data_IF_714366729210
#
_entry.id   IF_714366729210
#
_cell.length_a   1.000
_cell.length_b   1.000
_cell.length_c   1.000
_cell.angle_alpha   90.00
_cell.angle_beta   90.00
_cell.angle_gamma   90.00
#
_symmetry.space_group_name_H-M   'P 1'
#
loop_
_entity.id
_entity.type
_entity.pdbx_description
1 polymer ?
#
# COMPACT_ATOMS: atom_id res chain seq x y z
N UNK A 1 -14.88 -1.60 5.94
CA UNK A 1 -13.71 -1.52 7.01
C UNK A 1 -13.72 -0.34 8.07
N UNK A 2 -12.52 -0.54 9.13
CA UNK A 2 -12.52 0.29 9.90
C UNK A 2 -11.13 1.10 9.41
N UNK A 3 -11.24 1.92 10.41
CA UNK A 3 -9.77 3.00 10.53
C UNK A 3 -8.84 1.68 11.26
N UNK A 4 -7.74 2.01 9.99
CA UNK A 4 -6.55 1.20 10.84
C UNK A 4 -6.70 -0.18 9.86
N UNK A 5 -7.79 -1.03 9.47
CA UNK A 5 -7.86 -1.95 8.73
C UNK A 5 -6.64 -1.91 7.32
N UNK A 6 -6.16 -3.20 6.87
CA UNK A 6 -5.79 -3.36 5.48
C UNK A 6 -6.21 -3.89 5.11
N UNK A 7 -5.93 -3.01 3.42
CA UNK A 7 -7.47 -3.41 1.91
C UNK A 7 -6.51 -4.27 1.41
N UNK A 8 -6.96 -5.44 0.90
CA UNK A 8 -6.55 -6.32 -0.27
C UNK A 8 -7.36 -5.94 -1.29
N UNK A 9 -7.32 -5.81 -2.67
CA UNK A 9 -7.20 -5.76 -3.76
C UNK A 9 -6.38 -6.47 -4.53
N UNK A 10 -7.51 -6.93 -5.28
CA UNK A 10 -7.61 -8.36 -6.18
C UNK A 10 -7.47 -8.42 -7.22
N UNK A 11 -6.08 -7.32 -8.37
CA UNK A 11 -6.16 -7.07 -9.81
C UNK A 11 -6.08 -8.80 -10.60
N UNK A 12 -6.09 -8.43 -11.66
CA UNK A 12 -5.97 -9.33 -12.54
C UNK A 12 -4.32 -10.46 -12.38
N UNK A 13 -3.56 -9.85 -12.05
CA UNK A 13 -2.20 -10.41 -12.05
C UNK A 13 -1.50 -9.80 -10.90
N UNK A 14 -1.89 -9.20 -10.06
CA UNK A 14 -1.32 -9.15 -8.74
C UNK A 14 -2.22 -8.85 -7.72
N UNK A 15 -1.35 -8.51 -6.55
CA UNK A 15 -2.50 -7.83 -5.14
C UNK A 15 -1.99 -6.93 -5.13
N UNK A 16 -2.62 -5.92 -4.91
CA UNK A 16 -2.18 -4.42 -4.17
C UNK A 16 -2.48 -4.22 -3.12
N UNK A 17 -2.13 -3.60 -1.73
CA UNK A 17 -2.48 -3.40 -0.32
C UNK A 17 -2.55 -1.60 -0.39
N UNK A 18 -3.46 -1.45 0.46
CA UNK A 18 -3.69 -0.15 1.04
C UNK A 18 -4.31 -0.46 2.30
N UNK A 19 -4.08 0.88 3.33
CA UNK A 19 -4.25 1.20 4.70
C UNK A 19 -5.31 2.06 4.55
N UNK A 20 -6.72 1.79 4.88
CA UNK A 20 -7.91 2.22 5.49
C UNK A 20 -8.11 3.44 6.30
N UNK A 21 -7.82 4.97 6.01
CA UNK A 21 -8.09 6.06 7.40
C UNK A 21 -9.05 6.47 7.73
N UNK A 22 -10.62 5.66 7.20
CA UNK A 22 -11.73 5.96 7.52
C UNK A 22 -11.82 6.77 6.88
N UNK A 23 -13.74 7.71 6.52
CA UNK A 23 -14.42 8.47 5.53
C UNK A 23 -13.92 8.39 4.49
N UNK A 24 -14.33 6.59 4.08
CA UNK A 24 -13.69 6.16 2.31
C UNK A 24 -12.40 6.37 1.80
N UNK A 25 -11.70 7.32 2.85
CA UNK A 25 -9.86 7.00 2.21
C UNK A 25 -9.18 5.69 2.27
N UNK A 26 -7.93 5.35 1.81
CA UNK A 26 -7.03 5.14 2.01
C UNK A 26 -5.35 5.63 1.92
N UNK A 27 -4.84 4.77 2.58
CA UNK A 27 -2.69 5.62 2.13
C UNK A 27 -2.52 3.91 1.19
N UNK A 28 -1.91 4.59 -0.20
CA UNK A 28 -1.25 3.17 -0.33
C UNK A 28 0.14 3.70 -1.23
N UNK A 29 1.15 2.78 -1.63
CA UNK A 29 2.10 3.49 -3.15
C UNK A 29 1.99 2.84 -3.73
N UNK A 30 1.72 3.69 -4.71
CA UNK A 30 1.60 4.14 -6.22
C UNK A 30 2.48 4.00 -6.94
N UNK A 31 2.51 3.97 -8.37
CA UNK A 31 3.62 4.89 -9.34
C UNK A 31 3.93 6.33 -8.80
N UNK A 32 4.50 6.89 -9.07
CA UNK A 32 5.32 8.47 -9.25
C UNK A 32 4.75 9.17 -10.63
N UNK A 33 4.34 8.30 -11.51
CA UNK A 33 4.20 8.83 -12.92
C UNK A 33 3.02 8.20 -12.95
N UNK A 34 2.18 9.36 -13.12
CA UNK A 34 0.77 9.45 -13.58
C UNK A 34 0.53 9.98 -14.97
N UNK A 35 0.77 8.71 -15.96
CA UNK A 35 -0.18 8.67 -17.20
C UNK A 35 0.30 7.70 -18.07
N UNK A 36 0.61 6.88 -17.80
CA UNK A 36 1.31 5.13 -18.49
C UNK A 36 0.10 4.27 -17.95
N UNK A 37 -1.27 3.83 -18.59
CA UNK A 37 -2.02 2.31 -17.73
C UNK A 37 -1.35 1.41 -18.15
N UNK A 38 -0.96 0.64 -17.09
CA UNK A 38 0.11 -0.34 -16.47
C UNK A 38 0.29 -1.76 -17.47
N UNK A 39 -0.78 -1.83 -18.23
CA UNK A 39 -0.84 -2.32 -19.73
C UNK A 39 0.16 -2.70 -20.60
N UNK A 40 1.07 -1.27 -21.26
CA UNK A 40 1.85 -0.79 -21.75
C UNK A 40 3.25 -0.80 -22.19
N UNK A 41 3.95 -1.46 -21.13
CA UNK A 41 5.24 -0.67 -21.05
C UNK A 41 6.42 -2.47 -20.92
N UNK A 42 7.01 -2.13 -21.96
CA UNK A 42 8.05 -3.22 -22.17
C UNK A 42 8.98 -3.49 -21.07
N UNK A 43 9.46 -4.86 -21.04
CA UNK A 43 10.12 -5.21 -20.11
C UNK A 43 11.83 -4.79 -19.60
N UNK A 44 12.12 -4.09 -20.70
CA UNK A 44 12.93 -2.95 -20.62
C UNK A 44 13.23 -1.63 -19.79
N UNK A 45 11.87 -1.68 -19.43
CA UNK A 45 11.91 0.05 -18.39
C UNK A 45 11.06 -0.69 -17.08
N UNK A 46 11.87 -1.90 -17.00
CA UNK A 46 11.41 -2.32 -15.33
C UNK A 46 12.60 -1.59 -14.20
N UNK A 47 12.99 -0.95 -14.46
CA UNK A 47 14.47 -1.25 -13.20
C UNK A 47 14.57 0.51 -12.54
N UNK A 48 13.71 0.95 -12.39
CA UNK A 48 13.67 2.21 -12.19
C UNK A 48 12.33 2.95 -11.28
N UNK A 49 11.34 2.64 -11.23
CA UNK A 49 10.01 3.28 -11.19
C UNK A 49 10.03 3.87 -9.80
N UNK A 50 10.21 5.10 -9.40
CA UNK A 50 9.73 5.68 -8.04
C UNK A 50 8.57 5.44 -7.73
N UNK A 51 7.64 4.86 -6.69
CA UNK A 51 6.85 4.89 -5.81
C UNK A 51 6.26 5.93 -5.27
N UNK A 52 5.03 6.38 -4.95
CA UNK A 52 5.01 7.73 -3.94
C UNK A 52 3.69 7.23 -3.24
N UNK A 53 3.55 7.18 -1.77
CA UNK A 53 2.64 7.24 -0.88
C UNK A 53 1.79 8.29 -1.49
N UNK A 54 0.61 7.80 -1.91
CA UNK A 54 -1.11 8.38 -1.91
C UNK A 54 -1.81 8.35 -0.89
N UNK A 55 -2.71 9.85 -0.18
CA UNK A 55 -3.56 9.36 -0.10
C UNK A 55 -5.17 9.62 -0.79
N UNK A 56 -5.96 8.60 -1.09
CA UNK A 56 -7.06 8.51 -2.41
C UNK A 56 -7.90 7.82 -1.58
N UNK A 57 -9.47 8.04 -2.45
CA UNK A 57 -10.49 7.68 -1.87
C UNK A 57 -10.38 5.63 -2.19
N UNK A 58 -10.73 5.08 -1.42
CA UNK A 58 -11.03 3.56 -1.94
C UNK A 58 -11.61 3.43 -3.09
N UNK A 59 -12.73 4.13 -3.38
CA UNK A 59 -13.78 3.60 -4.24
C UNK A 59 -12.83 3.65 -5.89
N UNK A 60 -11.68 5.16 -5.69
CA UNK A 60 -11.08 5.23 -6.76
C UNK A 60 -9.85 4.38 -6.89
N UNK A 61 -9.07 4.07 -5.70
CA UNK A 61 -8.07 2.73 -5.74
C UNK A 61 -8.74 1.51 -6.65
N UNK A 62 -9.80 1.42 -6.12
CA UNK A 62 -10.39 -0.02 -5.82
C UNK A 62 -10.71 0.16 -7.71
N UNK A 63 -11.96 0.84 -8.37
CA UNK A 63 -12.41 0.70 -9.40
C UNK A 63 -13.16 -0.23 -9.58
N UNK A 64 -13.03 -1.06 -10.37
CA UNK A 64 -14.43 -1.96 -10.74
C UNK A 64 -13.39 -3.52 -10.35
N UNK A 65 -12.43 -3.72 -9.51
CA UNK A 65 -11.61 -4.64 -8.95
C UNK A 65 -12.14 -5.17 -7.26
N UNK A 66 -12.16 -6.54 -7.12
CA UNK A 66 -12.77 -6.69 -6.03
C UNK A 66 -12.00 -6.70 -4.79
N UNK A 67 -12.17 -6.36 -3.55
CA UNK A 67 -11.65 -5.66 -2.60
C UNK A 67 -11.97 -6.40 -0.99
N UNK A 68 -11.22 -6.97 0.11
CA UNK A 68 -11.70 -7.23 1.22
C UNK A 68 -10.78 -6.57 2.06
N UNK A 69 -11.17 -6.23 3.44
CA UNK A 69 -10.19 -6.23 4.79
C UNK A 69 -9.97 -7.71 4.89
N UNK A 70 -8.27 -7.49 4.88
CA UNK A 70 -7.49 -8.45 5.27
C UNK A 70 -6.44 -8.10 6.52
N UNK A 71 -6.23 -8.15 7.64
CA UNK A 71 -5.46 -8.01 8.42
C UNK A 71 -4.82 -9.20 8.68
N UNK A 72 -3.71 -9.81 7.44
CA UNK A 72 -3.17 -11.01 7.61
C UNK A 72 -2.52 -11.54 8.96
N UNK A 73 -2.06 -10.52 9.65
CA UNK A 73 -1.11 -10.86 10.72
C UNK A 73 -1.49 -10.66 12.16
N UNK A 74 -3.28 -10.18 12.15
CA UNK A 74 -3.62 -10.28 13.55
C UNK A 74 -3.53 -11.19 15.19
N UNK A 75 -3.83 -12.55 13.78
CA UNK A 75 -3.45 -13.54 14.93
C UNK A 75 -2.10 -13.90 15.80
N UNK A 76 -0.97 -13.00 14.99
CA UNK A 76 0.41 -13.04 15.31
C UNK A 76 1.10 -12.55 15.64
N UNK A 77 0.59 -10.96 15.66
CA UNK A 77 1.04 -9.29 15.62
C UNK A 77 -0.25 -8.93 16.15
N UNK A 78 0.19 -8.52 17.94
CA UNK A 78 -0.43 -7.38 17.85
C UNK A 78 -0.76 -6.18 17.16
N UNK A 79 -1.74 -5.60 16.82
CA UNK A 79 -1.97 -4.06 15.88
C UNK A 79 -1.78 -2.62 16.72
N UNK A 80 -0.61 -1.59 16.52
CA UNK A 80 -0.94 -0.68 16.95
C UNK A 80 -1.82 -0.15 17.50
N UNK A 81 -2.48 0.74 18.32
CA UNK A 81 -3.55 1.61 19.10
C UNK A 81 -3.60 2.59 17.54
N UNK A 82 -5.11 2.43 16.61
CA UNK A 82 -5.81 2.88 15.56
C UNK A 82 -5.07 4.45 15.72
N UNK A 83 -5.05 5.07 16.33
CA UNK A 83 -4.76 6.29 16.45
C UNK A 83 -3.17 6.94 15.75
N UNK A 84 -2.08 5.67 16.37
CA UNK A 84 -0.75 5.66 15.95
C UNK A 84 -0.75 5.31 14.76
N UNK A 85 -1.49 4.43 14.24
CA UNK A 85 -1.49 4.16 12.65
C UNK A 85 -1.60 4.99 11.60
N UNK A 86 -3.04 6.08 12.19
CA UNK A 86 -3.23 6.65 11.35
C UNK A 86 -2.16 7.58 11.01
N UNK A 87 -1.64 8.25 12.13
CA UNK A 87 -0.61 9.03 12.59
C UNK A 87 0.82 8.77 11.50
N UNK A 88 1.30 7.85 11.35
CA UNK A 88 2.19 7.21 10.53
C UNK A 88 1.99 7.21 9.46
N UNK A 89 0.27 6.78 8.97
CA UNK A 89 0.16 6.96 7.79
C UNK A 89 0.38 7.98 6.85
N UNK A 90 -0.60 9.13 7.37
CA UNK A 90 -0.19 10.20 7.17
C UNK A 90 0.68 11.05 7.26
N UNK A 91 2.23 10.53 8.13
CA UNK A 91 3.13 11.15 8.21
C UNK A 91 3.97 10.75 7.01
N UNK A 92 3.55 9.82 6.03
CA UNK A 92 4.48 9.16 5.03
C UNK A 92 3.81 9.38 3.67
N UNK A 93 2.49 10.66 3.88
CA UNK A 93 2.04 11.08 2.59
C UNK A 93 3.19 11.64 1.82
N UNK A 94 2.78 12.12 0.54
CA UNK A 94 3.80 12.42 -0.49
C UNK A 94 5.59 11.64 -0.48
N UNK A 95 5.73 10.91 0.40
CA UNK A 95 7.50 10.35 0.52
C UNK A 95 7.27 9.48 -1.08
N UNK A 96 8.50 9.64 -1.03
CA UNK A 96 8.80 9.10 -2.60
C UNK A 96 10.07 7.76 -2.12
N UNK A 97 9.66 6.38 -2.32
CA UNK A 97 10.84 5.41 -3.02
C UNK A 97 11.22 4.97 -3.98
N UNK A 98 12.44 4.12 -4.02
CA UNK A 98 13.14 4.05 -4.96
C UNK A 98 12.95 2.33 -5.18
N UNK A 99 12.20 1.66 -4.87
CA UNK A 99 12.53 0.14 -4.69
C UNK A 99 11.38 -0.86 -5.56
N UNK A 100 12.19 -1.87 -6.20
CA UNK A 100 11.44 -2.40 -7.06
C UNK A 100 10.13 -3.79 -6.26
N UNK A 101 8.99 -3.68 -7.40
CA UNK A 101 8.28 -4.58 -6.86
C UNK A 101 7.03 -4.44 -6.24
N UNK A 102 6.35 -2.94 -6.72
CA UNK A 102 5.23 -2.65 -6.53
C UNK A 102 4.58 -3.71 -5.14
N UNK A 103 4.01 -5.09 -5.57
CA UNK A 103 3.29 -5.71 -4.86
C UNK A 103 3.86 -6.05 -3.61
N UNK A 104 5.16 -6.50 -3.46
CA UNK A 104 5.78 -6.63 -2.36
C UNK A 104 6.00 -5.23 -0.94
N UNK A 105 6.34 -4.24 -1.83
CA UNK A 105 6.23 -3.15 -1.43
C UNK A 105 5.20 -2.05 -0.64
N UNK A 106 4.13 -2.64 -1.56
CA UNK A 106 2.73 -2.11 -0.98
C UNK A 106 2.37 -2.62 0.57
N UNK A 107 2.71 -4.41 0.19
CA UNK A 107 2.04 -5.04 1.49
C UNK A 107 3.04 -4.66 2.60
N UNK A 108 4.13 -4.84 1.98
CA UNK A 108 5.52 -4.41 3.51
C UNK A 108 5.04 -2.83 4.01
N UNK A 109 4.61 -2.20 3.27
CA UNK A 109 4.74 -0.65 3.53
C UNK A 109 3.36 -1.00 4.56
N UNK A 110 2.28 -0.68 4.17
CA UNK A 110 1.38 -1.37 4.81
C UNK A 110 0.82 -1.61 6.16
N UNK A 111 1.73 -3.01 6.08
CA UNK A 111 2.01 -4.03 7.35
C UNK A 111 3.09 -3.14 8.41
N UNK A 112 3.40 -2.54 7.83
CA UNK A 112 4.43 -1.57 8.53
C UNK A 112 4.02 -0.43 9.26
N UNK A 113 2.85 0.05 8.93
CA UNK A 113 1.87 1.17 9.90
C UNK A 113 1.40 0.22 10.42
N UNK A 114 0.48 -0.60 10.30
CA UNK A 114 -0.42 -1.35 10.76
C UNK A 114 0.05 -1.89 12.33
N UNK A 115 1.70 -2.92 12.64
CA UNK A 115 1.51 -3.57 13.22
C UNK A 115 3.08 -2.76 13.87
N UNK A 116 3.77 -1.79 13.27
CA UNK A 116 5.28 -1.43 13.83
C UNK A 116 6.34 -2.62 13.69
N UNK A 117 7.13 -1.85 13.05
CA UNK A 117 8.13 -2.74 13.00
C UNK A 117 8.57 -2.69 11.76
N UNK A 118 9.66 -2.38 11.15
CA UNK A 118 10.26 -2.47 9.84
C UNK A 118 10.81 -4.01 9.38
N UNK A 119 10.12 -4.57 8.42
CA UNK A 119 11.19 -5.60 7.98
C UNK A 119 11.98 -5.20 7.33
N UNK A 120 13.20 -4.66 7.51
CA UNK A 120 14.32 -4.52 7.33
C UNK A 120 14.55 -5.87 7.15
N UNK A 121 14.54 -6.81 6.32
CA UNK A 121 15.20 -7.82 5.87
C UNK A 121 15.43 -7.62 4.49
N UNK A 122 16.04 -6.15 3.79
CA UNK A 122 16.90 -6.21 3.04
C UNK A 122 18.18 -6.44 3.60
N UNK A 123 18.16 -7.45 3.75
CA UNK A 123 19.85 -8.08 3.71
C UNK A 123 21.13 -7.49 2.79
N UNK A 124 21.98 -6.89 2.92
CA UNK A 124 22.97 -6.35 2.45
C UNK A 124 22.90 -7.17 0.78
#
# INVERSE_FOLDING_TARGET
>A
PEPGDLIKIKRSVYQHWALYLGDGYVVHLTSADEGAPSLLVSTASIFTRKAKVKKQLLKEVVGTDDWEVNNKYDRSRTPLPVKEIIKRAESCIGMEVTYNLFCENCEHFVTMLRYGESVSDQVS
#
